data_IF_163831140471
#
_entry.id   IF_163831140471
#
_cell.length_a   1.000
_cell.length_b   1.000
_cell.length_c   1.000
_cell.angle_alpha   90.00
_cell.angle_beta   90.00
_cell.angle_gamma   90.00
#
_symmetry.space_group_name_H-M   'P 1'
#
loop_
_entity.id
_entity.type
_entity.pdbx_description
1 polymer ?
#
# COMPACT_ATOMS: atom_id res chain seq x y z
N UNK A 1 -0.53 16.61 7.47
CA UNK A 1 -1.39 16.59 6.80
C UNK A 1 -1.15 16.62 5.48
N UNK A 2 -2.53 16.12 4.88
CA UNK A 2 -2.28 15.97 3.19
C UNK A 2 -3.37 17.11 2.74
N UNK A 3 -4.09 17.69 3.41
CA UNK A 3 -5.59 19.03 2.84
C UNK A 3 -6.81 18.27 2.96
N UNK A 4 -7.08 16.64 2.94
CA UNK A 4 -8.09 15.87 2.98
C UNK A 4 -8.52 15.39 4.59
N UNK A 5 -9.87 15.31 4.50
CA UNK A 5 -10.91 15.32 5.70
C UNK A 5 -9.91 14.22 6.80
N UNK A 6 -9.61 13.13 6.08
CA UNK A 6 -8.55 12.01 7.07
C UNK A 6 -7.66 12.58 8.36
N UNK A 7 -6.85 13.71 7.46
CA UNK A 7 -5.44 14.07 8.33
C UNK A 7 -6.33 15.55 9.03
N UNK A 8 -7.20 15.94 8.30
CA UNK A 8 -7.69 17.31 9.43
C UNK A 8 -8.81 16.40 10.66
N UNK A 9 -9.51 15.51 10.65
CA UNK A 9 -9.61 15.08 11.95
C UNK A 9 -8.92 14.16 12.70
N UNK A 10 -7.66 14.05 11.92
CA UNK A 10 -6.80 13.29 12.82
C UNK A 10 -6.15 14.35 13.50
N UNK A 11 -5.69 15.54 13.16
CA UNK A 11 -5.24 16.35 13.76
C UNK A 11 -6.66 17.00 15.02
N UNK A 12 -7.25 16.99 14.81
CA UNK A 12 -8.53 18.11 15.49
C UNK A 12 -8.62 16.87 16.70
N UNK A 13 -8.80 15.64 16.38
CA UNK A 13 -8.77 14.59 17.68
C UNK A 13 -7.56 14.74 18.57
N UNK A 14 -6.16 14.99 17.95
CA UNK A 14 -5.11 14.92 18.84
C UNK A 14 -5.08 16.22 19.29
N UNK A 15 -5.85 17.72 18.78
CA UNK A 15 -5.41 18.74 19.33
C UNK A 15 -6.52 19.26 20.80
N UNK A 16 -7.05 17.85 21.25
CA UNK A 16 -7.84 17.54 22.22
C UNK A 16 -7.29 16.75 23.44
N UNK A 17 -5.75 16.26 23.35
CA UNK A 17 -5.37 15.59 23.83
C UNK A 17 -4.22 17.16 24.31
N UNK A 18 -3.06 16.61 25.71
CA UNK A 18 -2.29 17.00 26.24
C UNK A 18 -0.64 16.90 25.24
N UNK A 19 -1.17 17.18 24.02
CA UNK A 19 0.45 16.92 23.22
C UNK A 19 0.92 18.14 22.52
N UNK A 20 2.10 18.31 22.61
CA UNK A 20 2.83 19.46 21.73
C UNK A 20 2.67 18.78 20.08
N UNK A 21 2.54 19.49 19.34
CA UNK A 21 1.50 19.21 17.79
C UNK A 21 2.63 20.37 16.55
N UNK A 22 3.33 19.48 15.81
CA UNK A 22 3.66 19.93 14.91
C UNK A 22 3.09 19.02 13.65
N UNK A 23 2.29 20.46 12.51
CA UNK A 23 1.80 19.73 11.09
C UNK A 23 2.77 20.20 10.35
N UNK A 24 3.39 18.90 9.82
CA UNK A 24 4.02 19.14 8.21
C UNK A 24 2.90 18.86 7.31
N UNK A 25 3.37 19.36 5.76
CA UNK A 25 2.53 19.16 4.83
C UNK A 25 3.93 18.67 3.73
N UNK A 26 3.86 17.35 3.04
CA UNK A 26 4.63 17.09 2.63
C UNK A 26 4.53 17.26 0.51
N UNK A 27 5.10 17.87 0.13
CA UNK A 27 5.24 18.49 -1.51
C UNK A 27 6.02 17.17 -2.11
N UNK A 28 5.42 15.92 -2.79
CA UNK A 28 5.91 14.64 -3.08
C UNK A 28 5.80 15.08 -5.19
N UNK A 29 5.49 15.92 -5.41
CA UNK A 29 5.29 15.96 -6.82
C UNK A 29 5.23 17.31 -7.42
N UNK A 30 6.36 17.62 -8.13
CA UNK A 30 6.15 19.00 -8.67
C UNK A 30 5.99 18.86 -10.16
N UNK A 31 4.68 19.30 -10.94
CA UNK A 31 4.27 19.18 -12.71
C UNK A 31 5.01 19.74 -13.37
N UNK A 32 5.80 21.29 -12.56
CA UNK A 32 6.33 21.64 -13.73
C UNK A 32 7.77 21.47 -13.70
N UNK A 33 8.32 20.46 -12.82
CA UNK A 33 9.73 19.97 -12.87
C UNK A 33 9.50 18.68 -13.64
N UNK A 34 8.23 18.05 -13.48
CA UNK A 34 8.22 16.56 -14.09
C UNK A 34 7.63 16.41 -15.26
N UNK A 35 6.71 17.45 -15.87
CA UNK A 35 5.95 17.72 -17.05
C UNK A 35 6.41 18.06 -18.04
N UNK A 36 7.52 17.85 -19.12
CA UNK A 36 8.00 18.53 -20.50
C UNK A 36 7.14 19.57 -20.78
N UNK A 37 7.21 20.61 -20.66
CA UNK A 37 6.25 21.76 -21.66
C UNK A 37 6.69 21.92 -23.38
N UNK A 38 5.78 20.50 -23.59
CA UNK A 38 5.76 19.95 -24.59
C UNK A 38 4.92 20.76 -25.50
N UNK A 39 4.80 22.93 -25.72
CA UNK A 39 4.51 23.29 -26.36
C UNK A 39 5.24 24.36 -27.00
N UNK A 40 6.38 23.89 -27.71
CA UNK A 40 7.35 24.36 -28.30
C UNK A 40 6.67 24.82 -30.00
N UNK A 41 5.13 25.19 -30.02
CA UNK A 41 4.02 26.27 -30.62
C UNK A 41 4.66 27.70 -30.39
N UNK A 42 5.54 28.19 -30.27
CA UNK A 42 5.48 29.50 -30.00
C UNK A 42 4.50 30.27 -31.27
N UNK A 43 3.64 29.54 -31.28
CA UNK A 43 2.63 31.19 -32.40
C UNK A 43 1.59 32.41 -31.42
N UNK A 44 3.00 32.73 -31.49
CA UNK A 44 2.58 33.86 -30.76
C UNK A 44 0.88 34.82 -31.49
N UNK A 45 0.00 34.93 -31.33
CA UNK A 45 -1.17 35.58 -31.49
C UNK A 45 -2.35 35.25 -31.21
N UNK A 46 -2.99 34.44 -29.94
CA UNK A 46 -3.84 33.96 -29.41
C UNK A 46 -3.51 34.19 -27.74
N UNK A 47 -4.63 34.36 -26.99
CA UNK A 47 -4.61 34.77 -25.70
C UNK A 47 -5.77 33.57 -24.88
N UNK A 48 -4.62 32.08 -25.48
CA UNK A 48 -5.04 31.11 -24.45
C UNK A 48 -4.44 31.12 -23.81
N UNK A 49 -4.45 30.91 -22.20
CA UNK A 49 -3.81 30.59 -21.39
C UNK A 49 -4.10 29.43 -21.11
N UNK A 50 -1.61 28.83 -21.14
CA UNK A 50 -1.74 27.54 -20.98
C UNK A 50 -3.01 26.93 -19.98
N UNK A 51 -3.41 25.65 -19.60
CA UNK A 51 -4.22 25.17 -18.89
C UNK A 51 -3.57 24.48 -17.90
N UNK A 52 -2.85 25.25 -16.98
CA UNK A 52 -1.81 25.67 -15.89
C UNK A 52 -3.12 25.50 -14.79
N UNK A 53 -3.33 24.29 -14.26
CA UNK A 53 -4.51 23.84 -13.50
C UNK A 53 -3.47 24.42 -12.13
N UNK A 54 -3.87 25.49 -10.90
CA UNK A 54 -3.24 25.87 -9.71
C UNK A 54 -2.43 24.31 -9.53
N UNK A 55 -1.43 24.67 -9.27
CA UNK A 55 -1.19 23.33 -8.85
C UNK A 55 -1.36 22.89 -7.40
N UNK A 56 -2.16 21.42 -8.14
CA UNK A 56 -2.87 20.54 -6.77
C UNK A 56 -2.53 20.83 -5.38
N UNK A 57 -1.12 20.51 -5.46
CA UNK A 57 -0.45 20.50 -3.87
C UNK A 57 -0.60 21.78 -3.36
N UNK A 58 -0.58 23.14 -4.00
CA UNK A 58 -1.27 24.88 -3.39
C UNK A 58 -2.42 25.01 -2.68
N UNK A 59 -3.45 24.42 -3.49
CA UNK A 59 -4.75 24.42 -2.79
C UNK A 59 -4.50 23.43 -1.32
N UNK A 60 -4.26 21.95 -1.36
CA UNK A 60 -3.86 21.26 -0.49
C UNK A 60 -3.08 22.08 0.54
N UNK A 61 -2.06 22.48 0.41
CA UNK A 61 -1.78 23.64 1.35
C UNK A 61 -2.46 24.39 2.09
N UNK A 62 -3.19 25.41 1.35
CA UNK A 62 -3.60 25.89 1.57
C UNK A 62 -5.43 25.40 2.61
N UNK A 63 -5.29 24.35 2.22
CA UNK A 63 -6.42 23.76 3.00
C UNK A 63 -5.85 23.09 4.50
N UNK A 64 -4.50 22.75 4.38
CA UNK A 64 -3.63 22.77 5.84
C UNK A 64 -3.44 23.30 6.92
N UNK A 65 -3.50 24.85 5.61
CA UNK A 65 -3.45 26.11 6.93
C UNK A 65 -4.91 26.76 7.23
N UNK A 66 -5.68 26.45 6.29
CA UNK A 66 -7.12 26.84 6.84
C UNK A 66 -7.82 25.68 7.97
N UNK A 67 -6.94 24.56 8.17
CA UNK A 67 -7.53 23.69 8.99
C UNK A 67 -6.81 24.10 10.52
N UNK A 68 -5.27 24.03 10.09
CA UNK A 68 -4.58 24.18 11.46
C UNK A 68 -4.96 25.45 12.04
N UNK A 69 -5.43 26.74 11.42
CA UNK A 69 -6.02 27.97 11.93
C UNK A 69 -7.01 27.89 12.80
N UNK A 70 -8.17 26.85 12.32
CA UNK A 70 -9.29 26.53 12.86
C UNK A 70 -9.53 25.75 14.10
N UNK A 71 -8.12 24.96 14.14
CA UNK A 71 -7.89 23.93 15.13
C UNK A 71 -7.13 24.67 16.21
N UNK A 72 -6.40 25.89 15.96
CA UNK A 72 -5.47 26.58 16.73
C UNK A 72 -3.92 26.57 17.17
N UNK A 73 -3.85 25.84 15.81
CA UNK A 73 -2.24 25.34 15.91
C UNK A 73 -1.55 26.56 15.16
N UNK A 74 -0.53 27.27 16.20
CA UNK A 74 0.45 28.48 15.48
C UNK A 74 1.33 27.90 14.25
N UNK A 75 1.70 29.40 13.76
CA UNK A 75 1.98 28.98 12.74
C UNK A 75 3.35 28.88 12.27
N UNK A 76 3.95 28.84 13.25
CA UNK A 76 5.25 28.55 13.35
C UNK A 76 5.84 27.08 13.53
N UNK A 77 4.56 26.04 13.91
CA UNK A 77 4.47 25.19 14.67
C UNK A 77 4.12 24.20 12.94
N UNK A 78 3.12 24.95 12.20
CA UNK A 78 3.17 24.40 10.52
C UNK A 78 4.66 24.37 9.79
N UNK A 79 4.89 23.50 8.89
CA UNK A 79 5.98 23.51 7.74
C UNK A 79 5.63 22.74 7.00
N UNK A 80 5.68 22.91 5.25
CA UNK A 80 6.19 22.61 4.06
C UNK A 80 7.69 21.84 4.12
N UNK A 81 7.33 20.62 3.96
CA UNK A 81 8.56 19.82 3.32
C UNK A 81 8.34 19.27 2.05
N UNK A 82 9.46 19.46 1.06
CA UNK A 82 9.66 19.01 -0.15
C UNK A 82 10.36 17.84 -0.01
N UNK A 83 9.64 16.47 -0.35
CA UNK A 83 10.26 14.97 -0.93
C UNK A 83 10.43 15.08 -2.38
N UNK A 84 10.32 15.92 -3.14
CA UNK A 84 9.79 15.43 -4.74
C UNK A 84 11.20 15.03 -4.64
N UNK A 85 12.56 14.85 -4.58
CA UNK A 85 13.78 14.17 -5.13
C UNK A 85 13.66 12.83 -4.57
N UNK A 86 12.68 12.80 -3.22
CA UNK A 86 13.00 11.32 -2.52
C UNK A 86 11.72 10.94 -3.73
N UNK A 87 10.82 10.76 -3.89
CA UNK A 87 9.62 10.11 -4.40
C UNK A 87 10.03 9.69 -5.55
N UNK A 88 10.59 10.94 -6.55
CA UNK A 88 11.18 10.80 -7.91
C UNK A 88 12.19 9.68 -7.57
N UNK A 89 13.57 9.47 -7.11
CA UNK A 89 14.15 8.60 -7.49
C UNK A 89 14.17 7.14 -6.27
N UNK A 90 12.82 7.75 -5.27
CA UNK A 90 12.89 6.38 -4.54
C UNK A 90 11.51 5.68 -5.00
N UNK A 91 10.89 5.68 -5.36
CA UNK A 91 9.39 5.58 -5.85
C UNK A 91 8.60 5.64 -7.24
N UNK A 92 8.72 6.98 -7.73
CA UNK A 92 8.36 7.23 -9.32
C UNK A 92 9.38 6.52 -10.13
N UNK A 93 10.63 6.59 -10.01
CA UNK A 93 11.79 6.26 -10.92
C UNK A 93 11.22 4.32 -11.12
N UNK A 94 11.89 3.94 -9.95
CA UNK A 94 11.15 2.20 -9.47
C UNK A 94 10.09 2.03 -10.41
N UNK A 95 8.98 2.23 -9.94
CA UNK A 95 7.97 2.32 -10.73
C UNK A 95 7.60 2.17 -12.50
N UNK A 96 8.30 3.33 -12.85
CA UNK A 96 8.65 3.10 -14.52
C UNK A 96 9.62 2.17 -15.00
N UNK A 97 10.34 1.90 -14.42
CA UNK A 97 11.20 0.86 -14.95
C UNK A 97 10.22 -0.68 -14.51
N UNK A 98 9.29 -0.78 -13.67
CA UNK A 98 8.47 -2.08 -13.80
C UNK A 98 7.46 -2.30 -14.67
N UNK A 99 7.05 -0.36 -15.19
CA UNK A 99 5.87 -0.38 -16.36
C UNK A 99 6.85 -0.67 -17.75
N UNK A 100 7.87 -0.55 -17.95
CA UNK A 100 9.00 -0.89 -18.89
C UNK A 100 9.08 -2.07 -19.13
N UNK A 101 9.22 -2.68 -17.63
CA UNK A 101 9.50 -4.42 -17.60
C UNK A 101 7.60 -4.96 -18.34
N UNK A 102 6.47 -4.31 -18.40
CA UNK A 102 5.29 -5.10 -18.74
C UNK A 102 4.51 -5.52 -17.45
N UNK A 103 5.25 -4.69 -16.12
CA UNK A 103 4.78 -5.23 -15.38
C UNK A 103 3.60 -4.18 -14.39
N UNK A 104 3.16 -4.19 -13.38
CA UNK A 104 2.36 -3.48 -12.89
C UNK A 104 2.48 -2.55 -11.27
N UNK A 105 3.20 -1.89 -11.20
CA UNK A 105 3.34 -1.18 -10.08
C UNK A 105 2.82 -1.20 -8.73
N UNK A 106 3.01 -1.07 -7.78
CA UNK A 106 2.50 -0.15 -6.64
C UNK A 106 3.10 0.66 -5.66
N UNK A 107 2.92 2.26 -6.55
CA UNK A 107 3.69 2.96 -5.90
C UNK A 107 3.47 3.65 -4.99
N UNK A 108 1.63 3.08 -3.97
CA UNK A 108 1.48 3.78 -3.34
C UNK A 108 1.87 2.39 -1.59
N UNK A 109 2.45 1.71 -1.85
CA UNK A 109 3.41 0.95 -0.97
C UNK A 109 4.31 1.35 -0.52
N UNK A 110 5.29 1.86 -2.02
CA UNK A 110 6.46 2.21 -2.07
C UNK A 110 6.52 3.68 -1.30
N UNK A 111 5.77 4.58 -1.76
CA UNK A 111 5.66 6.10 -0.81
C UNK A 111 5.32 5.77 0.19
N UNK A 112 4.36 4.53 1.15
CA UNK A 112 4.54 4.48 2.10
C UNK A 112 5.98 4.29 2.93
N UNK A 113 6.68 2.71 2.62
CA UNK A 113 7.77 2.64 2.85
C UNK A 113 8.79 4.32 2.55
N UNK A 114 8.73 4.18 1.95
CA UNK A 114 10.15 5.22 0.96
C UNK A 114 10.07 7.27 2.27
N UNK A 115 9.18 7.52 1.37
CA UNK A 115 8.77 8.76 2.05
C UNK A 115 7.97 8.85 3.18
N UNK A 116 6.75 8.04 3.43
CA UNK A 116 5.77 8.62 4.82
C UNK A 116 6.66 8.24 5.70
N UNK A 117 7.48 7.22 5.96
CA UNK A 117 7.73 6.04 7.03
C UNK A 117 9.35 6.00 6.47
N UNK A 118 9.60 6.61 5.30
CA UNK A 118 10.99 6.71 5.53
C UNK A 118 11.44 7.95 5.34
N UNK A 119 11.92 9.46 4.29
CA UNK A 119 12.06 10.40 4.35
C UNK A 119 11.65 11.16 5.23
N UNK A 120 10.47 11.23 5.31
CA UNK A 120 9.71 12.00 6.70
C UNK A 120 9.76 11.65 8.05
N UNK A 121 10.08 10.76 7.85
CA UNK A 121 10.84 9.91 9.53
C UNK A 121 12.30 10.16 9.97
N UNK A 122 12.74 10.86 8.79
CA UNK A 122 14.15 11.44 8.88
C UNK A 122 14.15 12.85 9.60
N UNK A 123 13.00 13.15 9.65
CA UNK A 123 12.94 15.02 9.78
C UNK A 123 12.31 14.85 11.28
N UNK A 124 11.91 13.99 11.87
CA UNK A 124 11.11 13.16 13.18
C UNK A 124 12.37 13.35 13.84
N UNK A 125 11.93 14.92 15.02
CA UNK A 125 13.02 14.82 16.26
C UNK A 125 12.77 13.13 16.90
N UNK A 126 14.51 12.96 17.66
CA UNK A 126 14.26 11.67 18.78
C UNK A 126 13.02 12.47 19.60
N UNK A 127 12.18 11.19 20.10
CA UNK A 127 10.83 11.38 21.14
C UNK A 127 9.69 11.65 20.54
N UNK A 128 9.55 12.46 19.55
CA UNK A 128 8.42 12.81 18.50
C UNK A 128 7.86 11.42 17.63
N UNK A 129 6.45 11.22 17.60
CA UNK A 129 5.98 10.03 16.70
C UNK A 129 5.06 10.75 15.59
N UNK A 130 5.25 10.16 14.70
CA UNK A 130 4.03 10.81 13.34
C UNK A 130 2.82 10.21 13.66
N UNK A 131 2.29 11.25 13.56
CA UNK A 131 0.61 11.00 13.54
C UNK A 131 -0.16 10.93 12.09
N UNK A 132 -1.06 10.12 11.22
CA UNK A 132 -1.24 10.25 10.06
C UNK A 132 -2.71 9.71 10.40
N UNK A 133 -3.20 10.16 8.96
CA UNK A 133 -4.99 9.91 8.41
C UNK A 133 -5.12 8.56 8.00
N UNK A 134 -4.31 7.22 8.63
CA UNK A 134 -4.46 6.33 7.97
C UNK A 134 -5.89 5.05 8.79
N UNK A 135 -6.50 4.75 7.83
CA UNK A 135 -6.89 3.56 8.68
C UNK A 135 -6.32 1.58 9.10
N UNK A 136 -5.88 1.94 9.86
CA UNK A 136 -4.77 0.89 10.15
C UNK A 136 -4.78 1.33 12.17
N UNK A 137 -4.12 0.05 12.43
CA UNK A 137 -4.03 0.03 14.12
C UNK A 137 -2.14 -0.73 13.98
N UNK A 138 -2.06 -0.10 15.08
CA UNK A 138 -0.73 -0.54 15.52
C UNK A 138 -0.36 -0.88 16.97
N UNK A 139 -0.45 -1.62 16.95
CA UNK A 139 -0.02 -2.56 18.21
C UNK A 139 1.60 -2.58 18.61
N UNK A 140 1.79 -1.55 19.92
CA UNK A 140 3.25 -1.44 20.06
C UNK A 140 3.63 -3.00 21.31
N UNK A 141 4.91 -3.58 21.22
CA UNK A 141 5.43 -4.19 22.22
C UNK A 141 6.13 -3.37 23.13
N UNK A 142 7.03 -2.68 22.63
CA UNK A 142 8.13 -1.76 23.16
C UNK A 142 8.23 -0.86 22.07
N UNK A 143 9.06 0.29 22.51
CA UNK A 143 9.15 1.25 21.86
C UNK A 143 10.04 1.27 20.79
N UNK A 144 10.37 -0.34 19.77
CA UNK A 144 11.34 -0.27 18.75
C UNK A 144 10.34 -1.68 17.88
N UNK A 145 9.27 -2.03 18.52
CA UNK A 145 8.70 -3.34 18.11
C UNK A 145 7.27 -3.19 18.39
N UNK A 146 6.54 -2.88 16.83
CA UNK A 146 5.13 -3.15 16.74
C UNK A 146 4.52 -4.30 15.76
N UNK A 147 3.53 -4.36 15.93
CA UNK A 147 2.64 -4.96 15.18
C UNK A 147 1.49 -4.13 14.12
N UNK A 148 1.02 -4.72 13.05
CA UNK A 148 0.52 -3.50 12.28
C UNK A 148 -1.41 -4.57 11.93
N UNK A 149 -2.61 -4.18 12.25
CA UNK A 149 -3.64 -4.75 12.32
C UNK A 149 -4.89 -3.85 11.62
N UNK A 150 -5.75 -4.82 10.93
CA UNK A 150 -7.25 -3.70 9.97
C UNK A 150 -7.57 -2.66 11.06
N UNK A 151 -7.75 -2.02 9.73
CA UNK A 151 -8.76 -1.13 10.70
C UNK A 151 -10.35 -1.77 10.90
N UNK A 152 -11.06 -1.08 11.72
CA UNK A 152 -12.66 -1.41 12.08
C UNK A 152 -13.34 -1.56 10.74
N UNK A 153 -13.44 -0.71 9.85
CA UNK A 153 -13.82 -0.26 8.77
C UNK A 153 -13.08 -1.02 7.46
N UNK A 154 -13.64 -2.75 7.26
CA UNK A 154 -12.97 -3.52 5.78
C UNK A 154 -12.83 -2.30 4.63
N UNK A 155 -13.78 -1.80 4.10
CA UNK A 155 -13.66 -1.21 3.12
C UNK A 155 -12.65 0.33 3.13
N UNK A 156 -11.81 0.55 4.10
CA UNK A 156 -11.50 1.76 4.54
C UNK A 156 -9.52 1.21 4.81
N UNK A 157 -10.04 0.26 5.16
CA UNK A 157 -8.96 -0.69 5.83
C UNK A 157 -7.76 -0.40 4.72
N UNK A 158 -6.47 0.02 5.08
CA UNK A 158 -5.14 0.98 4.44
C UNK A 158 -4.00 -0.09 5.29
N UNK A 159 -4.29 -1.31 5.74
CA UNK A 159 -2.89 -1.96 6.02
C UNK A 159 -2.49 -2.53 4.57
N UNK A 160 -3.13 -3.04 3.70
CA UNK A 160 -2.32 -3.64 2.32
C UNK A 160 -1.42 -2.67 1.75
N UNK A 161 -1.63 -1.23 1.72
CA UNK A 161 -1.07 -0.44 1.60
C UNK A 161 0.51 0.05 2.72
N UNK A 162 0.02 -0.59 3.73
CA UNK A 162 1.57 -0.17 4.90
C UNK A 162 2.17 -1.48 5.03
N UNK A 163 2.22 -2.62 4.34
CA UNK A 163 2.55 -4.01 4.47
C UNK A 163 3.82 -4.00 4.02
N UNK A 164 4.59 -2.84 3.78
CA UNK A 164 6.09 -3.11 3.79
C UNK A 164 6.65 -1.99 4.25
N UNK A 165 6.05 -1.27 5.75
CA UNK A 165 6.55 -0.45 6.32
C UNK A 165 7.02 -1.44 7.53
N UNK A 166 8.23 -1.31 7.65
CA UNK A 166 9.30 -1.99 8.74
C UNK A 166 8.32 -1.82 10.51
N UNK A 167 8.30 -2.68 11.51
CA UNK A 167 7.70 -2.70 12.43
C UNK A 167 8.29 -1.76 13.59
N UNK A 168 9.63 -1.29 13.30
CA UNK A 168 10.32 -0.16 14.23
C UNK A 168 9.76 1.35 13.92
N UNK A 169 9.62 1.27 12.67
CA UNK A 169 9.12 3.08 11.86
C UNK A 169 7.61 3.06 12.41
N UNK A 170 6.65 2.20 12.22
CA UNK A 170 5.07 1.60 12.73
C UNK A 170 5.26 2.11 14.33
N UNK A 171 6.49 1.52 14.98
CA UNK A 171 6.27 1.95 16.66
C UNK A 171 6.51 3.46 16.89
N UNK A 172 6.52 4.31 15.95
CA UNK A 172 6.67 5.47 16.18
C UNK A 172 5.27 6.26 15.54
N UNK A 173 4.63 5.20 14.98
CA UNK A 173 3.44 6.12 13.93
C UNK A 173 1.98 5.74 15.00
N UNK A 174 1.09 6.83 15.33
CA UNK A 174 0.24 6.76 15.43
C UNK A 174 -1.32 6.84 14.59
N UNK A 175 -1.81 6.49 14.53
CA UNK A 175 -3.39 6.23 13.86
C UNK A 175 -4.59 6.63 14.02
N UNK A 176 -5.02 7.66 14.40
CA UNK A 176 -6.17 7.92 14.94
C UNK A 176 -7.60 7.20 14.92
N UNK A 177 -7.75 6.88 12.90
CA UNK A 177 -8.86 6.52 12.56
C UNK A 177 -9.16 5.35 12.71
N UNK A 178 -7.97 3.84 13.14
CA UNK A 178 -8.22 2.96 13.30
C UNK A 178 -9.79 2.08 13.58
N UNK A 179 -10.08 3.04 14.44
CA UNK A 179 -11.94 2.58 14.87
C UNK A 179 -12.73 3.33 14.69
N UNK A 180 -12.61 4.50 13.83
CA UNK A 180 -13.81 5.21 13.45
C UNK A 180 -13.90 4.64 12.29
N UNK A 181 -15.36 4.25 11.53
CA UNK A 181 -15.58 4.30 10.35
C UNK A 181 -15.61 5.12 9.63
N UNK A 182 -15.45 4.96 7.85
CA UNK A 182 -15.02 6.29 7.76
C UNK A 182 -16.72 7.33 7.47
N UNK A 183 -17.75 7.24 7.44
CA UNK A 183 -19.40 7.89 7.21
C UNK A 183 -19.11 8.66 8.83
N UNK A 184 -18.69 7.84 9.47
CA UNK A 184 -18.32 8.67 11.22
C UNK A 184 -17.34 9.42 10.70
N UNK A 185 -16.17 9.33 10.32
CA UNK A 185 -15.36 10.28 9.86
C UNK A 185 -15.86 11.51 9.24
N UNK A 186 -16.54 11.44 8.39
CA UNK A 186 -17.44 12.47 7.58
C UNK A 186 -18.37 13.40 8.69
N UNK A 187 -18.84 12.80 9.56
CA UNK A 187 -20.27 13.49 11.06
C UNK A 187 -19.29 13.90 11.56
N UNK A 188 -18.29 13.56 12.03
CA UNK A 188 -17.20 14.40 12.91
C UNK A 188 -16.54 15.44 12.22
N UNK A 189 -15.82 15.43 11.20
CA UNK A 189 -15.33 16.77 10.75
C UNK A 189 -16.63 17.90 10.06
N UNK A 190 -18.12 17.28 10.29
CA UNK A 190 -18.97 18.36 9.72
C UNK A 190 -19.35 18.88 11.27
N UNK A 191 -19.15 18.22 11.98
CA UNK A 191 -19.68 18.38 13.82
C UNK A 191 -18.91 19.47 14.36
N UNK A 192 -17.33 19.28 13.91
CA UNK A 192 -16.31 19.76 14.46
C UNK A 192 -15.70 21.58 13.59
N UNK A 193 -16.81 20.99 12.09
CA UNK A 193 -16.94 22.65 11.37
C UNK A 193 -15.80 22.70 11.06
N UNK A 194 -14.86 21.53 10.17
CA UNK A 194 -13.76 21.65 9.38
C UNK A 194 -13.70 21.88 8.19
N UNK A 195 -12.52 22.73 7.71
CA UNK A 195 -12.91 23.63 6.28
C UNK A 195 -12.60 22.34 5.37
N UNK A 196 -12.34 21.45 5.57
CA UNK A 196 -12.05 19.88 4.44
C UNK A 196 -13.31 18.74 4.68
N UNK A 197 -14.23 19.36 5.72
CA UNK A 197 -15.34 18.50 5.72
C UNK A 197 -15.78 18.01 4.42
N UNK A 198 -16.00 18.43 3.57
CA UNK A 198 -17.23 18.52 2.15
C UNK A 198 -15.91 17.78 1.49
N UNK A 199 -14.74 17.90 1.75
CA UNK A 199 -13.48 17.63 0.17
C UNK A 199 -14.15 16.19 -0.21
N UNK A 200 -13.61 16.15 -1.68
CA UNK A 200 -13.79 14.61 -1.73
C UNK A 200 -12.78 14.23 -1.66
N UNK A 201 -12.47 12.80 -1.23
CA UNK A 201 -11.71 11.69 -1.36
C UNK A 201 -10.48 12.22 -2.76
N UNK A 202 -9.66 12.06 -2.34
CA UNK A 202 -7.96 12.28 -3.27
C UNK A 202 -8.27 10.29 -4.10
N UNK A 203 -8.35 10.28 -5.18
CA UNK A 203 -8.42 9.37 -6.00
C UNK A 203 -7.27 9.04 -7.12
N UNK A 204 -6.68 8.03 -7.30
CA UNK A 204 -5.02 8.03 -8.19
C UNK A 204 -4.04 8.22 -7.39
N UNK A 205 -2.99 7.60 -8.02
CA UNK A 205 -1.60 7.42 -7.48
C UNK A 205 -1.38 8.50 -6.45
N UNK A 206 -1.04 8.18 -5.43
CA UNK A 206 -0.24 8.99 -4.08
C UNK A 206 0.25 10.62 -5.07
N UNK A 207 0.05 11.93 -4.80
CA UNK A 207 0.86 12.92 -5.13
C UNK A 207 0.88 13.26 -6.41
N UNK A 208 0.91 12.44 -7.11
CA UNK A 208 0.38 12.72 -9.19
C UNK A 208 -1.27 13.26 -9.20
N UNK A 209 -1.70 12.53 -8.11
CA UNK A 209 -3.20 12.58 -8.08
C UNK A 209 -4.11 11.47 -9.38
N UNK A 210 -5.53 12.13 -10.29
CA UNK A 210 -6.19 11.38 -10.81
C UNK A 210 -5.86 11.76 -12.51
N UNK A 211 -5.34 11.33 -13.02
CA UNK A 211 -5.66 11.22 -14.70
C UNK A 211 -6.43 10.95 -15.26
N UNK A 212 -7.04 11.24 -16.23
CA UNK A 212 -8.08 10.68 -16.80
C UNK A 212 -7.65 9.35 -18.00
N UNK A 213 -6.28 9.66 -18.36
CA UNK A 213 -5.14 8.57 -19.32
C UNK A 213 -3.93 8.72 -18.70
N UNK A 214 -4.22 7.59 -17.50
CA UNK A 214 -2.95 7.39 -16.96
C UNK A 214 -2.14 6.26 -17.35
N UNK A 215 -2.23 5.84 -18.55
CA UNK A 215 -1.39 5.27 -19.56
C UNK A 215 -0.35 6.21 -20.32
N UNK A 216 -1.06 7.19 -20.56
CA UNK A 216 -0.42 8.35 -22.02
C UNK A 216 0.88 9.49 -20.62
N UNK A 217 0.09 9.74 -19.57
CA UNK A 217 1.10 10.06 -18.43
C UNK A 217 2.67 9.44 -18.07
N UNK A 218 2.23 8.14 -17.99
CA UNK A 218 3.39 6.63 -18.21
C UNK A 218 4.07 7.06 -19.81
N UNK A 219 3.74 6.71 -20.52
CA UNK A 219 4.15 7.24 -22.01
C UNK A 219 5.39 8.10 -22.20
N UNK A 220 5.25 9.39 -21.23
CA UNK A 220 6.26 10.77 -20.81
C UNK A 220 7.33 10.24 -20.20
N UNK A 221 7.55 8.75 -19.50
CA UNK A 221 8.54 8.87 -18.72
C UNK A 221 9.17 7.16 -19.49
N UNK A 222 7.82 6.41 -19.72
CA UNK A 222 8.81 5.29 -20.83
C UNK A 222 9.08 5.42 -22.31
N UNK A 223 10.20 4.47 -22.14
CA UNK A 223 11.04 4.31 -24.04
C UNK A 223 9.83 3.91 -25.12
N UNK A 224 9.50 4.23 -25.80
CA UNK A 224 8.56 3.79 -26.82
C UNK A 224 8.94 2.15 -26.96
N UNK A 225 8.04 1.30 -27.08
CA UNK A 225 8.25 0.10 -27.45
C UNK A 225 9.44 -0.43 -28.40
N UNK A 226 9.94 -0.97 -29.03
CA UNK A 226 11.14 -1.52 -29.66
C UNK A 226 11.01 -1.70 -30.55
N UNK A 227 9.28 -2.90 -30.65
CA UNK A 227 8.52 -3.91 -32.08
C UNK A 227 7.25 -3.69 -31.21
N UNK A 228 6.33 -3.42 -32.61
CA UNK A 228 4.59 -3.41 -32.75
C UNK A 228 4.35 -4.92 -31.69
N UNK A 229 3.65 -4.63 -30.71
CA UNK A 229 2.47 -5.47 -30.11
C UNK A 229 0.82 -5.58 -30.71
N UNK A 230 0.48 -6.43 -30.63
CA UNK A 230 -0.71 -6.50 -30.52
C UNK A 230 -1.51 -6.84 -29.67
N UNK A 231 -2.92 -6.41 -29.77
CA UNK A 231 -4.19 -7.41 -29.18
C UNK A 231 -4.16 -8.92 -29.76
N UNK A 232 -4.31 -9.99 -28.95
CA UNK A 232 -4.41 -11.19 -29.86
C UNK A 232 -5.78 -12.08 -28.75
N UNK A 233 -6.17 -12.75 -29.68
CA UNK A 233 -7.60 -13.23 -28.39
C UNK A 233 -6.55 -15.13 -28.75
N UNK A 234 -7.23 -16.14 -28.23
CA UNK A 234 -6.87 -17.42 -27.54
C UNK A 234 -6.60 -18.38 -29.09
N UNK A 235 -7.23 -17.89 -30.55
CA UNK A 235 -7.48 -18.53 -31.61
C UNK A 235 -5.83 -17.74 -32.45
N UNK A 236 -5.28 -16.88 -31.33
CA UNK A 236 -4.20 -16.36 -32.77
C UNK A 236 -4.50 -15.28 -33.48
N UNK A 237 -6.29 -14.70 -33.44
CA UNK A 237 -6.55 -13.57 -34.16
C UNK A 237 -5.90 -12.11 -33.52
N UNK A 238 -5.33 -11.51 -34.45
CA UNK A 238 -4.87 -10.16 -33.89
C UNK A 238 -6.09 -9.27 -34.61
N UNK A 239 -6.21 -8.18 -33.47
CA UNK A 239 -7.45 -6.93 -33.14
C UNK A 239 -6.81 -5.48 -33.01
N UNK A 240 -5.21 -5.12 -33.52
CA UNK A 240 -5.01 -4.16 -34.01
C UNK A 240 -3.44 -4.03 -32.98
N UNK A 241 -2.73 -3.66 -33.35
CA UNK A 241 -1.68 -2.97 -32.75
C UNK A 241 -2.13 -2.23 -30.99
N UNK A 242 -1.31 -2.36 -29.91
CA UNK A 242 -1.96 -1.52 -28.70
C UNK A 242 -0.60 -0.51 -28.27
N UNK A 243 -0.45 0.87 -27.54
CA UNK A 243 -0.16 1.62 -27.49
C UNK A 243 1.35 1.66 -26.54
N UNK A 244 1.32 0.43 -25.91
CA UNK A 244 2.15 0.04 -24.71
C UNK A 244 1.70 -0.68 -23.96
N UNK A 245 2.44 -2.05 -23.00
CA UNK A 245 2.22 -2.51 -22.24
C UNK A 245 1.74 -2.42 -21.06
N UNK A 246 2.05 -0.98 -20.20
CA UNK A 246 1.73 0.11 -19.64
C UNK A 246 0.29 0.39 -19.53
N UNK A 247 -0.36 0.18 -20.65
CA UNK A 247 -2.06 0.71 -20.43
C UNK A 247 -2.86 -0.43 -20.26
N UNK A 248 -1.90 -1.38 -19.93
CA UNK A 248 -2.87 -2.90 -19.66
C UNK A 248 -2.34 -3.48 -18.40
N UNK A 249 -3.29 -4.09 -17.47
CA UNK A 249 -3.03 -4.53 -16.36
C UNK A 249 -4.10 -5.89 -16.56
N UNK A 250 -3.06 -6.96 -15.97
CA UNK A 250 -3.97 -8.55 -16.01
C UNK A 250 -5.50 -8.33 -14.88
N UNK A 251 -6.33 -8.65 -15.77
CA UNK A 251 -7.78 -9.07 -15.58
C UNK A 251 -8.74 -7.31 -15.86
N UNK A 252 -8.20 -6.66 -16.49
CA UNK A 252 -8.86 -5.35 -16.90
C UNK A 252 -9.82 -6.01 -17.80
N UNK A 253 -10.79 -5.00 -18.18
CA UNK A 253 -11.60 -5.41 -18.81
C UNK A 253 -11.04 -4.32 -20.22
N UNK A 254 -11.03 -5.15 -21.49
CA UNK A 254 -10.48 -4.46 -22.94
C UNK A 254 -11.73 -4.27 -23.50
N UNK A 255 -11.74 -2.82 -24.02
CA UNK A 255 -12.52 -2.47 -24.80
C UNK A 255 -12.42 -2.24 -26.04
N UNK A 256 -12.45 -2.95 -27.13
CA UNK A 256 -11.87 -3.28 -28.73
C UNK A 256 -12.70 -3.25 -29.35
N UNK A 257 -12.24 -2.51 -30.59
CA UNK A 257 -13.63 -2.25 -31.94
C UNK A 257 -13.50 -3.54 -32.82
N UNK A 258 -14.58 -4.00 -32.74
CA UNK A 258 -14.95 -5.06 -33.66
C UNK A 258 -14.68 -6.55 -32.76
N UNK A 259 -14.66 -6.54 -31.61
CA UNK A 259 -15.16 -7.52 -30.30
C UNK A 259 -16.15 -7.24 -29.66
N UNK A 260 -17.12 -8.56 -30.15
CA UNK A 260 -18.36 -8.28 -29.19
C UNK A 260 -18.46 -9.25 -27.68
N UNK A 261 -19.45 -8.36 -27.05
CA UNK A 261 -18.99 -9.06 -25.38
C UNK A 261 -17.89 -8.75 -24.05
N UNK A 262 -17.73 -9.38 -23.45
CA UNK A 262 -16.74 -8.74 -22.27
C UNK A 262 -15.88 -9.77 -22.48
N UNK A 263 -14.84 -8.64 -22.98
CA UNK A 263 -13.39 -9.08 -22.84
C UNK A 263 -12.28 -8.71 -21.84
N UNK A 264 -11.18 -9.50 -21.56
CA UNK A 264 -10.15 -8.56 -20.51
C UNK A 264 -8.98 -9.52 -21.03
N UNK A 265 -7.92 -8.67 -20.34
CA UNK A 265 -6.51 -9.24 -20.74
C UNK A 265 -6.15 -10.11 -19.45
N UNK A 266 -5.80 -11.50 -20.41
CA UNK A 266 -5.09 -12.50 -19.47
C UNK A 266 -3.79 -12.75 -19.36
N UNK A 267 -3.22 -12.00 -20.22
CA UNK A 267 -1.53 -12.08 -19.96
C UNK A 267 -0.75 -11.17 -20.78
N UNK A 268 0.19 -10.59 -20.48
CA UNK A 268 1.27 -9.62 -21.29
C UNK A 268 1.89 -10.36 -21.78
N UNK A 269 3.19 -9.96 -22.77
CA UNK A 269 4.16 -10.38 -23.27
C UNK A 269 4.07 -11.93 -24.10
N UNK A 270 3.13 -12.46 -24.46
CA UNK A 270 3.07 -13.20 -25.19
C UNK A 270 3.39 -12.95 -27.09
N UNK A 271 3.28 -13.92 -27.62
CA UNK A 271 3.69 -14.21 -29.35
C UNK A 271 5.08 -14.03 -29.44
N UNK A 272 5.46 -14.00 -30.20
CA UNK A 272 7.18 -14.94 -30.79
C UNK A 272 7.76 -13.38 -30.43
N UNK A 273 7.61 -12.34 -30.56
CA UNK A 273 8.19 -10.86 -30.19
C UNK A 273 8.24 -11.14 -28.55
N UNK A 274 7.69 -11.74 -28.05
CA UNK A 274 6.94 -11.28 -26.49
C UNK A 274 6.87 -10.07 -26.07
N UNK A 275 5.23 -9.43 -26.71
CA UNK A 275 5.17 -8.39 -26.55
C UNK A 275 3.29 -7.87 -26.91
N UNK A 276 2.85 -9.18 -27.35
CA UNK A 276 1.68 -9.18 -27.53
C UNK A 276 0.99 -9.77 -26.26
N UNK A 277 -0.67 -8.89 -26.23
CA UNK A 277 -1.12 -9.08 -25.32
C UNK A 277 -2.47 -9.95 -25.40
N UNK A 278 -2.57 -10.89 -24.76
CA UNK A 278 -4.04 -12.47 -24.66
C UNK A 278 -4.83 -11.49 -24.05
N UNK A 279 -6.14 -11.50 -24.61
CA UNK A 279 -7.44 -11.27 -24.36
C UNK A 279 -8.34 -12.67 -24.65
N UNK A 280 -9.01 -13.04 -23.62
CA UNK A 280 -10.23 -13.64 -23.14
C UNK A 280 -11.64 -13.32 -22.69
N UNK A 281 -12.26 -14.03 -23.41
CA UNK A 281 -13.68 -13.54 -23.17
C UNK A 281 -14.45 -14.18 -22.17
N UNK A 282 -15.15 -13.02 -20.83
CA UNK A 282 -15.21 -13.47 -19.79
C UNK A 282 -14.66 -13.14 -18.73
N UNK A 283 -15.10 -12.89 -17.73
CA UNK A 283 -14.56 -12.79 -16.30
C UNK A 283 -14.21 -13.72 -15.34
N UNK A 284 -14.78 -15.17 -15.56
CA UNK A 284 -14.47 -16.48 -15.34
C UNK A 284 -13.61 -17.29 -15.82
N UNK A 285 -13.02 -16.65 -16.92
CA UNK A 285 -12.12 -17.11 -18.12
C UNK A 285 -11.03 -18.24 -17.25
N UNK A 286 -10.76 -19.22 -17.51
CA UNK A 286 -9.60 -20.35 -16.91
C UNK A 286 -8.79 -19.49 -16.98
N UNK A 287 -7.74 -18.95 -17.85
CA UNK A 287 -6.90 -17.96 -17.86
C UNK A 287 -6.38 -16.93 -17.01
N UNK A 288 -7.68 -16.30 -16.29
CA UNK A 288 -7.32 -15.41 -15.44
C UNK A 288 -7.45 -15.73 -14.15
N UNK A 289 -7.67 -17.39 -13.53
CA UNK A 289 -7.37 -17.69 -12.63
C UNK A 289 -6.64 -18.27 -12.04
N UNK A 290 -5.78 -17.82 -11.06
CA UNK A 290 -4.36 -18.60 -10.61
C UNK A 290 -4.90 -19.17 -9.07
N UNK A 291 -4.07 -20.22 -9.35
CA UNK A 291 -4.19 -21.27 -7.84
C UNK A 291 -2.73 -20.65 -7.01
N UNK A 292 -1.69 -20.01 -8.00
CA UNK A 292 -0.28 -20.20 -7.07
C UNK A 292 0.26 -18.75 -7.23
N UNK A 293 1.15 -18.50 -6.52
CA UNK A 293 1.98 -17.09 -6.92
C UNK A 293 3.62 -17.56 -6.49
N UNK A 294 4.64 -17.40 -7.33
CA UNK A 294 5.90 -16.97 -6.87
C UNK A 294 6.00 -15.43 -6.34
N UNK A 295 7.07 -15.72 -5.03
CA UNK A 295 6.88 -14.09 -4.42
C UNK A 295 8.28 -13.45 -4.55
N UNK A 296 8.78 -12.73 -4.44
CA UNK A 296 10.00 -11.74 -3.91
C UNK A 296 10.13 -12.10 -2.72
N UNK A 297 10.70 -11.73 -2.13
CA UNK A 297 11.11 -11.71 -0.55
C UNK A 297 10.10 -11.03 0.18
N UNK A 298 9.80 -11.74 1.31
CA UNK A 298 8.62 -11.62 2.36
C UNK A 298 9.12 -10.32 3.25
N UNK A 299 8.68 -9.21 3.49
CA UNK A 299 8.40 -8.14 4.34
C UNK A 299 7.66 -8.59 5.81
N UNK A 300 8.52 -8.90 6.79
CA UNK A 300 7.93 -9.63 8.15
C UNK A 300 8.13 -8.23 8.63
N UNK A 301 6.76 -7.12 9.21
CA UNK A 301 6.44 -6.00 10.02
C UNK A 301 7.34 -6.29 11.52
N UNK A 302 7.16 -7.38 12.15
CA UNK A 302 7.86 -8.07 13.25
C UNK A 302 9.27 -8.06 13.13
N UNK A 303 10.07 -7.76 11.64
CA UNK A 303 11.07 -8.06 11.27
C UNK A 303 11.65 -9.44 11.24
N UNK A 304 10.99 -10.63 11.62
CA UNK A 304 11.24 -12.12 11.55
C UNK A 304 10.22 -12.56 11.07
N UNK A 305 10.24 -13.59 10.67
CA UNK A 305 9.36 -14.62 10.33
C UNK A 305 7.76 -15.02 11.67
N UNK A 306 7.21 -15.21 11.30
CA UNK A 306 6.36 -15.59 12.28
C UNK A 306 6.58 -17.15 13.16
N UNK A 307 6.29 -17.08 14.64
CA UNK A 307 6.53 -18.26 14.83
C UNK A 307 5.86 -19.61 14.84
N UNK A 308 4.97 -19.45 14.06
CA UNK A 308 4.43 -20.67 13.17
C UNK A 308 4.69 -20.98 12.17
N UNK A 309 6.01 -20.65 11.64
CA UNK A 309 6.84 -21.19 10.19
C UNK A 309 7.48 -22.40 11.12
N UNK A 310 8.26 -22.32 12.08
CA UNK A 310 8.50 -23.33 12.87
C UNK A 310 9.75 -23.99 12.37
N UNK A 311 10.37 -23.24 11.11
CA UNK A 311 11.38 -24.21 10.33
C UNK A 311 10.84 -24.90 9.29
N UNK A 312 9.65 -25.35 8.96
CA UNK A 312 9.21 -25.54 8.46
C UNK A 312 8.79 -25.23 6.64
N UNK A 313 9.00 -24.05 6.85
CA UNK A 313 9.27 -23.11 6.33
C UNK A 313 7.47 -22.95 5.29
N UNK A 314 6.29 -23.66 6.05
CA UNK A 314 5.26 -23.40 5.96
C UNK A 314 4.50 -22.48 6.55
N UNK A 315 3.51 -21.74 5.89
CA UNK A 315 2.75 -20.81 6.75
C UNK A 315 1.38 -20.78 6.42
N UNK A 316 -0.06 -21.42 6.98
CA UNK A 316 -1.08 -21.10 6.62
C UNK A 316 -1.60 -19.40 7.11
N UNK A 317 -2.20 -18.65 5.91
CA UNK A 317 -1.91 -17.27 6.20
C UNK A 317 -3.40 -16.84 5.19
N UNK A 318 -3.72 -15.64 5.54
CA UNK A 318 -4.97 -15.09 4.72
C UNK A 318 -3.76 -13.97 3.95
N UNK A 319 -4.20 -14.30 2.61
CA UNK A 319 -3.49 -13.16 1.51
C UNK A 319 -4.50 -12.10 1.08
N UNK A 320 -4.04 -11.07 0.79
CA UNK A 320 -4.36 -9.85 -0.19
C UNK A 320 -3.85 -10.00 -1.21
N UNK A 321 -3.98 -9.78 -2.69
CA UNK A 321 -3.03 -9.42 -3.35
C UNK A 321 -3.15 -8.39 -4.21
N UNK A 322 -4.44 -7.65 -3.87
CA UNK A 322 -5.01 -6.32 -4.74
C UNK A 322 -5.98 -5.61 -3.33
N UNK A 323 -5.77 -4.38 -3.52
CA UNK A 323 -6.33 -3.27 -2.36
C UNK A 323 -7.92 -3.77 -2.65
N UNK A 324 -8.93 -3.80 -2.07
CA UNK A 324 -10.32 -4.26 -1.78
C UNK A 324 -10.64 -5.34 -2.10
N UNK A 325 -9.65 -6.41 -2.43
CA UNK A 325 -9.99 -7.76 -2.78
C UNK A 325 -10.35 -8.55 -1.37
N UNK A 326 -11.45 -9.37 -0.95
CA UNK A 326 -11.31 -10.45 0.08
C UNK A 326 -10.21 -10.81 0.26
N UNK A 327 -9.51 -10.95 1.76
CA UNK A 327 -8.37 -11.88 1.92
C UNK A 327 -8.72 -13.32 1.73
N UNK A 328 -7.88 -14.31 1.15
CA UNK A 328 -8.03 -15.67 0.35
C UNK A 328 -7.26 -16.50 1.12
N UNK A 329 -7.69 -17.96 1.77
CA UNK A 329 -6.64 -18.19 2.68
C UNK A 329 -5.90 -18.84 1.60
N UNK A 330 -4.65 -18.93 2.14
CA UNK A 330 -3.49 -19.45 1.11
C UNK A 330 -2.29 -20.23 2.21
N UNK A 331 -1.59 -21.16 1.99
CA UNK A 331 -0.57 -21.45 2.40
C UNK A 331 0.74 -21.09 1.40
N UNK A 332 1.59 -20.41 2.64
CA UNK A 332 2.78 -20.20 1.90
C UNK A 332 3.77 -21.32 2.46
N UNK A 333 4.91 -21.59 1.01
CA UNK A 333 5.82 -22.78 1.08
C UNK A 333 6.79 -22.01 0.70
N UNK A 334 8.45 -22.83 1.10
CA UNK A 334 9.59 -21.79 0.72
C UNK A 334 9.95 -22.46 -0.54
N UNK A 335 10.28 -22.09 -1.27
CA UNK A 335 10.84 -21.91 -2.78
C UNK A 335 12.34 -22.73 -2.77
N UNK A 336 12.28 -23.66 -2.51
CA UNK A 336 13.74 -24.40 -2.76
C UNK A 336 13.78 -24.39 -4.57
N UNK A 337 14.73 -23.86 -4.62
CA UNK A 337 15.08 -23.70 -5.77
C UNK A 337 16.50 -24.22 -6.02
N UNK A 338 16.72 -26.04 -6.27
CA UNK A 338 18.10 -26.80 -7.10
C UNK A 338 18.91 -26.02 -7.69
N UNK A 339 19.00 -25.55 -7.58
CA UNK A 339 20.21 -25.03 -8.60
C UNK A 339 21.58 -25.21 -8.02
N UNK A 340 22.30 -26.08 -8.68
CA UNK A 340 23.65 -26.23 -8.20
C UNK A 340 24.55 -25.52 -8.24
N UNK A 341 25.07 -25.43 -6.95
CA UNK A 341 26.26 -24.61 -6.42
C UNK A 341 26.18 -23.32 -5.08
N UNK A 342 26.36 -23.62 -3.77
CA UNK A 342 26.40 -23.01 -2.60
C UNK A 342 25.10 -21.96 -1.96
N UNK A 343 25.16 -22.95 -0.90
CA UNK A 343 24.23 -21.99 -0.09
C UNK A 343 24.23 -20.64 0.32
N UNK A 344 23.36 -19.71 -0.38
CA UNK A 344 23.30 -18.67 0.26
C UNK A 344 22.27 -18.52 1.20
N UNK A 345 22.68 -18.23 2.41
CA UNK A 345 21.77 -18.44 3.42
C UNK A 345 21.35 -16.69 3.49
N UNK A 346 19.94 -16.22 3.29
CA UNK A 346 19.23 -14.72 3.50
C UNK A 346 18.72 -14.03 2.55
N UNK A 347 17.68 -15.18 1.93
CA UNK A 347 16.28 -14.38 1.15
C UNK A 347 15.12 -15.51 1.83
N UNK A 348 14.43 -14.75 1.89
CA UNK A 348 12.94 -15.39 2.29
C UNK A 348 12.17 -15.25 1.37
N UNK A 349 12.32 -16.27 0.22
CA UNK A 349 10.78 -16.42 -0.65
C UNK A 349 10.65 -17.62 -0.91
N UNK A 350 9.49 -17.26 -1.12
CA UNK A 350 8.11 -18.44 -1.23
C UNK A 350 6.76 -18.14 -2.49
N UNK A 351 6.43 -19.64 -2.31
CA UNK A 351 5.42 -19.91 -3.31
C UNK A 351 3.94 -19.58 -2.41
N UNK A 352 3.01 -19.07 -2.82
CA UNK A 352 1.77 -18.82 -2.30
C UNK A 352 0.93 -19.78 -3.26
N UNK A 353 -0.07 -20.51 -2.66
CA UNK A 353 -1.19 -21.87 -2.77
C UNK A 353 -2.13 -21.36 -2.35
N UNK A 354 -3.49 -21.15 -3.15
CA UNK A 354 -4.52 -20.95 -2.63
C UNK A 354 -4.96 -22.01 -1.87
N UNK A 355 -5.96 -21.86 -0.58
CA UNK A 355 -6.33 -23.55 -0.17
C UNK A 355 -8.00 -23.51 -0.29
N UNK A 356 -8.39 -24.43 -0.76
CA UNK A 356 -9.85 -24.77 -0.57
C UNK A 356 -10.61 -24.51 0.86
N UNK A 357 -11.26 -23.36 0.59
CA UNK A 357 -12.49 -23.21 1.80
C UNK A 357 -13.33 -24.52 2.23
N UNK A 358 -13.25 -25.05 2.80
CA UNK A 358 -14.23 -25.94 3.64
C UNK A 358 -15.47 -25.29 3.59
N UNK A 359 -16.77 -25.89 3.09
CA UNK A 359 -18.23 -24.74 2.86
C UNK A 359 -18.64 -24.60 4.53
N UNK A 360 -18.15 -23.62 5.26
CA UNK A 360 -18.55 -23.33 6.84
C UNK A 360 -18.84 -21.83 6.43
N UNK A 361 -19.90 -21.95 6.79
CA UNK A 361 -21.15 -20.58 6.97
C UNK A 361 -20.12 -19.28 6.95
N UNK A 362 -20.06 -18.65 5.49
CA UNK A 362 -19.90 -17.04 5.84
C UNK A 362 -21.24 -16.65 5.18
N UNK A 363 -21.95 -15.88 7.16
CA UNK A 363 -22.26 -14.48 6.94
C UNK A 363 -22.17 -14.11 8.09
N UNK A 364 -21.69 -12.96 8.53
CA UNK A 364 -22.02 -11.57 9.66
C UNK A 364 -21.52 -10.73 9.38
N UNK A 365 -22.84 -10.19 8.13
CA UNK A 365 -22.95 -8.87 8.09
C UNK A 365 -22.38 -7.87 9.30
N UNK A 366 -21.91 -6.79 9.22
CA UNK A 366 -21.70 -6.00 10.27
C UNK A 366 -22.58 -4.92 10.35
N UNK A 367 -23.36 -4.96 10.92
CA UNK A 367 -24.23 -3.58 11.25
C UNK A 367 -22.93 -2.77 11.28
N UNK A 368 -23.55 -1.39 10.72
CA UNK A 368 -22.61 0.00 10.85
C UNK A 368 -23.68 0.47 12.29
N UNK A 369 -23.23 0.09 13.49
CA UNK A 369 -23.58 0.55 14.05
C UNK A 369 -23.26 2.09 14.61
N UNK A 370 -24.25 3.48 13.96
CA UNK A 370 -23.60 4.82 13.76
C UNK A 370 -22.92 4.51 15.42
N UNK A 371 -22.19 5.65 15.13
CA UNK A 371 -21.45 5.76 16.23
C UNK A 371 -21.40 6.76 17.14
N UNK A 372 -22.19 7.35 17.84
CA UNK A 372 -22.77 8.18 18.90
C UNK A 372 -21.28 8.44 19.79
N UNK A 373 -21.47 10.08 19.65
CA UNK A 373 -20.32 11.03 20.60
C UNK A 373 -19.77 10.32 21.75
N UNK A 374 -20.49 9.54 22.34
CA UNK A 374 -19.73 8.19 23.66
C UNK A 374 -19.11 7.30 23.13
N UNK A 375 -19.37 7.00 22.07
CA UNK A 375 -18.89 5.67 21.88
C UNK A 375 -17.20 6.37 21.25
N UNK A 376 -17.45 7.46 20.58
CA UNK A 376 -16.16 8.28 20.15
C UNK A 376 -15.36 8.81 21.34
N UNK A 377 -16.05 9.23 22.02
CA UNK A 377 -15.47 9.39 23.51
C UNK A 377 -14.53 8.27 24.04
N UNK A 378 -15.34 7.09 24.16
CA UNK A 378 -14.84 6.01 24.72
C UNK A 378 -13.48 5.14 24.20
N UNK A 379 -13.66 5.35 22.58
CA UNK A 379 -12.57 5.02 21.77
C UNK A 379 -11.14 6.00 21.91
N UNK A 380 -11.27 7.30 22.06
CA UNK A 380 -10.47 8.34 22.22
C UNK A 380 -9.87 7.92 23.96
N UNK A 381 -10.21 7.64 24.89
CA UNK A 381 -10.12 7.32 26.06
C UNK A 381 -9.15 6.06 26.12
N UNK A 382 -9.65 5.02 25.31
CA UNK A 382 -9.24 3.87 25.81
C UNK A 382 -8.32 3.56 24.25
N UNK A 383 -8.46 4.00 23.49
CA UNK A 383 -7.56 3.53 22.08
C UNK A 383 -6.49 4.61 21.85
N UNK A 384 -6.64 5.96 22.13
CA UNK A 384 -5.76 6.84 21.50
C UNK A 384 -4.85 7.52 22.72
N UNK A 385 -5.20 7.27 24.49
CA UNK A 385 -4.68 7.65 25.87
C UNK A 385 -4.38 6.91 26.20
N UNK A 386 -4.72 5.54 25.75
CA UNK A 386 -3.77 4.11 26.52
C UNK A 386 -2.76 3.95 25.19
N UNK A 387 -2.46 4.67 24.06
CA UNK A 387 -1.71 4.80 23.20
C UNK A 387 -0.50 5.81 23.38
N UNK A 388 -1.05 6.80 24.01
CA UNK A 388 -0.38 7.94 24.21
C UNK A 388 0.58 7.57 25.50
N UNK A 389 -0.54 7.12 26.49
CA UNK A 389 0.32 6.44 27.96
C UNK A 389 1.64 5.87 28.07
N UNK A 390 1.00 4.68 27.12
CA UNK A 390 2.14 3.42 26.59
C UNK A 390 3.14 4.48 26.22
N UNK A 391 3.34 5.69 25.23
CA UNK A 391 4.40 6.36 24.54
C UNK A 391 4.93 6.87 25.67
N UNK A 392 4.01 6.78 26.22
CA UNK A 392 5.18 8.69 27.97
C UNK A 392 5.43 7.63 28.35
N UNK A 393 4.70 6.02 28.94
CA UNK A 393 5.56 5.34 30.19
C UNK A 393 6.84 4.63 29.31
N UNK A 394 7.17 4.04 27.95
CA UNK A 394 8.19 3.74 27.33
C UNK A 394 9.30 4.81 26.73
N UNK A 395 8.85 6.34 26.98
CA UNK A 395 10.16 7.36 27.24
C UNK A 395 10.45 7.50 28.48
N UNK A 396 9.61 7.30 29.83
CA UNK A 396 10.19 7.19 30.75
C UNK A 396 11.42 5.88 31.53
N UNK A 397 10.65 5.20 31.25
CA UNK A 397 11.44 3.53 30.87
C UNK A 397 13.16 3.49 30.55
N UNK A 398 12.89 4.65 29.69
CA UNK A 398 14.57 5.19 29.00
C UNK A 398 15.55 5.87 30.05
N UNK A 399 15.02 6.17 31.49
CA UNK A 399 15.81 6.71 31.91
C UNK A 399 16.40 6.10 32.91
N UNK A 400 16.26 4.63 33.33
CA UNK A 400 16.67 3.90 34.02
C UNK A 400 17.59 3.82 33.94
N UNK A 401 18.99 3.66 34.80
CA UNK A 401 20.31 2.48 34.51
C UNK A 401 19.67 1.00 34.93
N UNK A 402 19.99 0.37 34.15
CA UNK A 402 20.09 -1.23 34.04
C UNK A 402 20.96 -2.07 35.29
N UNK A 403 20.04 -2.66 35.91
CA UNK A 403 20.41 -3.75 36.88
C UNK A 403 19.65 -4.87 36.25
N UNK A 404 20.98 -5.71 35.68
CA UNK A 404 20.47 -6.93 35.34
C UNK A 404 21.87 -8.13 35.82
N UNK A 405 21.41 -9.26 36.03
CA UNK A 405 20.02 -10.53 36.05
C UNK A 405 20.49 -11.04 37.43
N UNK A 406 19.91 -12.99 37.03
CA UNK A 406 20.44 -13.91 37.03
C UNK A 406 19.47 -15.24 36.05
N UNK A 407 19.91 -15.35 35.03
CA UNK A 407 20.34 -16.94 34.09
C UNK A 407 18.75 -17.85 34.83
N UNK A 408 18.65 -19.19 34.09
CA UNK A 408 18.44 -20.48 33.94
C UNK A 408 18.43 -20.87 32.90
N UNK A 409 18.41 -21.65 32.12
CA UNK A 409 18.68 -23.09 31.11
C UNK A 409 18.85 -24.27 31.30
N UNK A 410 18.63 -25.47 30.18
CA UNK A 410 17.52 -25.83 29.85
C UNK A 410 17.63 -27.40 30.07
N UNK A 411 16.84 -28.50 29.51
CA UNK A 411 16.79 -29.23 29.16
C UNK A 411 15.64 -30.12 27.67
N UNK A 412 16.13 -30.83 26.75
CA UNK A 412 16.62 -31.93 26.24
C UNK A 412 15.51 -32.93 25.68
N UNK A 413 15.37 -33.14 24.35
CA UNK A 413 15.23 -33.85 23.35
C UNK A 413 14.80 -36.13 24.21
N UNK A 414 14.20 -36.94 22.93
CA UNK A 414 14.64 -36.95 22.05
C UNK A 414 12.88 -37.57 20.97
N UNK A 415 13.76 -37.95 19.85
CA UNK A 415 12.87 -38.48 18.48
C UNK A 415 12.28 -39.61 18.38
N UNK A 416 10.84 -40.22 17.37
CA UNK A 416 11.34 -41.26 16.50
C UNK A 416 9.92 -41.16 15.50
N UNK A 417 10.87 -41.30 14.20
CA UNK A 417 10.22 -41.80 12.86
C UNK A 417 10.05 -43.40 12.62
N UNK A 418 8.99 -43.09 11.42
CA UNK A 418 9.66 -43.42 10.16
C UNK A 418 8.70 -43.30 8.95
N UNK A 419 8.99 -42.46 7.40
CA UNK A 419 8.76 -43.44 5.94
C UNK A 419 7.83 -44.14 5.54
N UNK A 420 7.04 -43.89 4.41
CA UNK A 420 7.32 -42.87 3.11
C UNK A 420 6.41 -43.63 2.05
N UNK A 421 6.39 -43.66 0.79
CA UNK A 421 6.02 -42.71 -0.20
C UNK A 421 4.82 -42.71 -1.11
N UNK A 422 4.41 -42.09 -2.05
CA UNK A 422 3.48 -42.15 -3.62
C UNK A 422 4.01 -41.32 -4.31
N UNK A 423 4.00 -41.49 -5.45
CA UNK A 423 4.03 -40.22 -6.68
C UNK A 423 3.41 -40.52 -7.69
N UNK A 424 3.64 -38.87 -8.76
CA UNK A 424 3.44 -38.67 -9.86
C UNK A 424 2.11 -37.78 -9.90
N UNK A 425 1.94 -37.08 -11.17
CA UNK A 425 2.49 -36.37 -12.26
C UNK A 425 2.26 -34.70 -12.00
N UNK A 426 3.23 -34.18 -13.50
CA UNK A 426 2.86 -32.93 -13.57
C UNK A 426 1.96 -31.90 -13.97
N UNK A 427 1.49 -30.71 -13.27
CA UNK A 427 0.50 -29.80 -13.78
C UNK A 427 1.50 -28.09 -14.49
N UNK A 428 1.22 -27.67 -15.44
CA UNK A 428 2.55 -26.54 -15.80
C UNK A 428 2.18 -25.28 -15.02
N UNK A 429 3.38 -25.15 -14.58
CA UNK A 429 2.99 -23.98 -13.62
C UNK A 429 3.14 -22.72 -14.72
N UNK A 430 2.41 -21.74 -14.40
CA UNK A 430 2.16 -19.86 -15.23
C UNK A 430 3.00 -19.15 -13.94
N UNK A 431 4.21 -18.60 -14.45
CA UNK A 431 4.82 -17.71 -13.33
C UNK A 431 4.38 -16.54 -13.94
N UNK A 432 3.30 -15.83 -12.53
CA UNK A 432 3.27 -14.74 -11.94
C UNK A 432 3.96 -13.98 -11.13
N UNK A 433 5.08 -13.00 -11.46
CA UNK A 433 5.87 -12.02 -10.64
C UNK A 433 4.91 -10.93 -10.08
N UNK A 434 4.27 -11.81 -9.07
CA UNK A 434 3.75 -9.95 -8.08
C UNK A 434 4.65 -9.66 -7.12
N UNK A 435 5.41 -8.41 -7.34
CA UNK A 435 6.02 -7.75 -6.93
C UNK A 435 6.08 -7.11 -5.17
N UNK A 436 4.68 -7.63 -4.85
CA UNK A 436 3.82 -7.16 -3.51
C UNK A 436 2.63 -7.99 -3.27
N UNK A 437 2.82 -8.72 -2.28
CA UNK A 437 1.62 -9.04 -2.02
C UNK A 437 1.87 -8.92 -0.11
N UNK A 438 0.71 -8.93 0.28
CA UNK A 438 0.67 -8.69 1.84
C UNK A 438 0.12 -10.00 2.45
N UNK A 439 0.69 -10.27 3.21
CA UNK A 439 0.26 -11.53 4.07
C UNK A 439 -0.01 -11.13 5.11
N UNK A 440 -1.76 -11.23 5.79
CA UNK A 440 -2.05 -10.54 6.81
C UNK A 440 -2.81 -11.16 8.02
#
# INVERSE_FOLDING_TARGET
MSGGVDSSLTLRLLANLPLNLTVLFMRNWDPLLSEESTDSSRDAGSSRQPNMSPCAWERDWADVKRVCAHVGIPERDISLLDLSKEYWSRVFEPAVAVWEAGQTPNPDVACNREIKFGALMQHIKPGHYLATGHYARVVRSDASHATLHRAIDSNKDQTYYLSQVPGHQLAKAVFPLAGIPKPSVRELAAHFELPTATREESMGVCFIGERGHFGDFVSQYTSPPSTTGYLVDTAGKRYGAHRGSHYYTIGQRARVGGMDGRWFVAQKGVGENGNDILLVQGADHPALQCKELDCGEFNWIAGVPPPEMDGSGVLDAMVQVRHRMSAVPAQRAHHFRRAGGRRRAGADRGRVERRAVPRERADRHHEVLGVDLYHLHHYLHHSLYNTIDTMQSLASARFLPCLSPPFFLPSMIPQSSPTSPSLAPPSLQLTFSATHISLI
#
